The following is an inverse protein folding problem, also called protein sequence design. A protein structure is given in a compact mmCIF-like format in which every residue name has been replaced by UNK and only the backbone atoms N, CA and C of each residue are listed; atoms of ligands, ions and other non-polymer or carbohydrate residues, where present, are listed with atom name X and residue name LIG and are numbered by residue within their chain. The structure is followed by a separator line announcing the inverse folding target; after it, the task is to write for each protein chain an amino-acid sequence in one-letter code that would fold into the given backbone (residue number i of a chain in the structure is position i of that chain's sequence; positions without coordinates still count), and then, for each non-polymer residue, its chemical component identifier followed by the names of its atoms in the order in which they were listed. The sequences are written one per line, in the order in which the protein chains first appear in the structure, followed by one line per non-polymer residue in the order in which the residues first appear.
data_IF_364350696689
#
_entry.id   IF_364350696689
#
_cell.length_a   1.000
_cell.length_b   1.000
_cell.length_c   1.000
_cell.angle_alpha   90.00
_cell.angle_beta   90.00
_cell.angle_gamma   90.00
#
_symmetry.space_group_name_H-M   'P 1'
#
loop_
_entity.id
_entity.type
_entity.pdbx_description
1 polymer ?
#
# COMPACT_ATOMS: atom_id res chain seq x y z
N UNK A 1 -9.54 21.79 11.72
CA UNK A 1 -7.97 22.42 11.47
C UNK A 1 -8.13 23.33 10.91
N UNK A 2 -7.02 24.93 10.39
CA UNK A 2 -6.62 25.98 10.07
C UNK A 2 -7.54 25.62 8.47
N UNK A 3 -6.25 24.96 7.94
CA UNK A 3 -6.46 24.62 6.35
C UNK A 3 -7.90 24.12 5.70
N UNK A 4 -8.63 23.25 6.68
CA UNK A 4 -9.31 22.69 6.21
C UNK A 4 -10.64 24.05 5.98
N UNK A 5 -10.87 24.22 6.89
CA UNK A 5 -11.92 25.71 7.24
C UNK A 5 -11.71 26.97 6.09
N UNK A 6 -10.19 26.93 5.59
CA UNK A 6 -10.12 27.93 4.57
C UNK A 6 -10.54 27.23 3.06
N UNK A 7 -10.29 26.24 2.90
CA UNK A 7 -10.20 25.65 1.37
C UNK A 7 -12.06 25.64 1.66
N UNK A 8 -13.07 24.96 2.34
CA UNK A 8 -14.40 25.23 2.73
C UNK A 8 -15.11 26.82 1.99
N UNK A 9 -14.20 27.51 3.06
CA UNK A 9 -14.28 28.87 2.44
C UNK A 9 -13.97 29.59 1.25
N UNK A 10 -13.06 28.65 0.46
CA UNK A 10 -12.77 29.05 -0.80
C UNK A 10 -13.73 28.26 -1.86
N UNK A 11 -13.98 27.34 -1.57
CA UNK A 11 -15.04 26.38 -2.41
C UNK A 11 -16.32 26.80 -2.50
N UNK A 12 -16.57 27.48 -1.57
CA UNK A 12 -18.05 28.16 -1.68
C UNK A 12 -18.07 29.99 -2.75
N UNK A 13 -16.65 30.40 -2.88
CA UNK A 13 -16.68 30.94 -3.71
C UNK A 13 -16.70 30.64 -5.13
N UNK A 14 -16.44 29.47 -5.87
CA UNK A 14 -15.99 29.01 -7.45
C UNK A 14 -17.97 28.21 -7.63
N UNK A 15 -18.03 28.50 -9.04
CA UNK A 15 -18.95 27.88 -9.63
C UNK A 15 -19.59 26.23 -8.99
N UNK A 16 -20.67 26.04 -9.06
CA UNK A 16 -21.09 24.17 -8.10
C UNK A 16 -20.74 23.49 -9.10
N UNK A 17 -20.13 23.54 -10.56
CA UNK A 17 -19.50 23.03 -11.44
C UNK A 17 -18.07 22.46 -11.15
N UNK A 18 -17.91 23.54 -11.05
CA UNK A 18 -15.93 23.86 -10.34
C UNK A 18 -15.96 23.16 -9.14
N UNK A 19 -16.70 23.45 -8.15
CA UNK A 19 -16.97 22.99 -6.70
C UNK A 19 -16.71 21.11 -6.65
N UNK A 20 -17.94 20.85 -8.26
CA UNK A 20 -17.72 19.08 -7.79
C UNK A 20 -16.82 18.47 -8.67
N UNK A 21 -15.86 19.30 -9.44
CA UNK A 21 -14.29 18.89 -9.92
C UNK A 21 -13.55 19.11 -8.65
N UNK A 22 -13.21 19.65 -8.28
CA UNK A 22 -12.44 20.14 -6.51
C UNK A 22 -12.45 19.19 -6.29
N UNK A 23 -14.00 18.53 -5.41
CA UNK A 23 -13.85 17.53 -4.84
C UNK A 23 -13.45 16.19 -5.15
N UNK A 24 -13.74 15.87 -6.43
CA UNK A 24 -13.64 14.91 -7.13
C UNK A 24 -11.92 14.59 -7.14
N UNK A 25 -11.27 15.73 -7.49
CA UNK A 25 -9.57 15.68 -7.90
C UNK A 25 -9.30 15.62 -6.03
N UNK A 26 -9.75 15.94 -5.42
CA UNK A 26 -8.86 15.97 -3.96
C UNK A 26 -9.73 14.68 -3.29
N UNK A 27 -10.62 14.07 -3.43
CA UNK A 27 -11.31 12.89 -2.74
C UNK A 27 -10.30 11.64 -3.62
N UNK A 28 -9.69 12.19 -5.06
CA UNK A 28 -9.30 11.15 -5.95
C UNK A 28 -7.60 10.91 -5.07
N UNK A 29 -7.17 12.23 -5.16
CA UNK A 29 -5.86 12.18 -4.74
C UNK A 29 -5.40 12.02 -2.93
N UNK A 30 -6.89 11.99 -1.98
CA UNK A 30 -6.54 11.41 -0.13
C UNK A 30 -6.78 10.17 -0.74
N UNK A 31 -7.70 9.58 -1.59
CA UNK A 31 -7.60 7.84 -1.84
C UNK A 31 -5.78 7.69 -2.49
N UNK A 32 -5.08 8.05 -3.38
CA UNK A 32 -4.37 7.55 -3.91
C UNK A 32 -3.14 7.60 -2.53
N UNK A 33 -3.01 9.12 -1.85
CA UNK A 33 -2.28 9.10 -0.59
C UNK A 33 -2.15 7.77 0.29
N UNK A 34 -3.59 7.54 0.54
CA UNK A 34 -3.82 6.55 1.60
C UNK A 34 -3.79 4.97 0.75
N UNK A 35 -4.16 5.01 -0.16
CA UNK A 35 -3.39 3.61 -1.31
C UNK A 35 -2.03 3.51 -1.03
N UNK A 36 -1.01 4.71 -1.23
CA UNK A 36 0.35 4.16 -1.10
C UNK A 36 1.02 4.64 0.22
N UNK A 37 0.57 5.13 0.97
CA UNK A 37 0.74 5.36 2.85
C UNK A 37 0.68 3.87 3.64
N UNK A 38 -0.74 2.95 2.70
CA UNK A 38 -0.97 1.21 3.10
C UNK A 38 0.37 0.53 2.48
N UNK A 39 0.87 1.08 0.85
CA UNK A 39 1.32 0.05 0.42
C UNK A 39 2.71 0.27 0.93
N UNK A 40 3.39 1.64 0.97
CA UNK A 40 4.86 1.73 2.11
C UNK A 40 4.79 1.12 2.88
N UNK A 41 3.76 1.19 3.85
CA UNK A 41 4.06 1.00 5.71
C UNK A 41 4.10 -0.64 5.66
N UNK A 42 3.53 -1.37 4.26
CA UNK A 42 3.18 -2.96 4.20
C UNK A 42 4.58 -3.46 3.83
N UNK A 43 4.84 -2.92 2.97
CA UNK A 43 6.63 -3.10 2.35
C UNK A 43 7.31 -2.93 3.26
N UNK A 44 7.57 -1.71 4.28
CA UNK A 44 8.60 -1.54 4.97
C UNK A 44 8.35 -2.41 6.50
N UNK A 45 7.09 -2.82 6.47
CA UNK A 45 7.20 -3.84 7.93
C UNK A 45 7.35 -5.40 7.77
N UNK A 46 7.05 -5.68 6.00
CA UNK A 46 7.50 -7.04 5.42
C UNK A 46 8.99 -6.99 5.33
N UNK A 47 9.80 -6.05 4.88
CA UNK A 47 11.10 -6.15 4.84
C UNK A 47 11.36 -6.00 6.14
N UNK A 48 10.95 -5.26 7.56
CA UNK A 48 11.49 -5.30 8.34
C UNK A 48 11.43 -6.29 9.41
N UNK A 49 10.23 -7.68 9.09
CA UNK A 49 10.20 -8.60 9.39
C UNK A 49 10.95 -9.77 9.16
N UNK A 50 11.56 -9.49 7.56
CA UNK A 50 12.30 -10.12 7.23
C UNK A 50 14.03 -9.83 7.22
N UNK A 51 14.44 -8.88 7.64
CA UNK A 51 15.39 -8.74 8.77
C UNK A 51 14.96 -9.11 9.91
N UNK A 52 14.46 -9.36 10.95
CA UNK A 52 14.76 -10.06 12.10
C UNK A 52 14.59 -11.14 12.56
N UNK A 53 14.01 -11.87 11.08
CA UNK A 53 13.69 -12.90 11.43
C UNK A 53 15.40 -13.65 10.30
N UNK A 54 15.31 -13.22 9.00
CA UNK A 54 16.25 -13.59 8.20
C UNK A 54 17.68 -12.42 7.70
N UNK A 55 18.45 -11.50 8.08
CA UNK A 55 18.91 -11.00 8.12
C UNK A 55 19.17 -10.70 7.08
N UNK A 56 20.09 -12.26 6.46
CA UNK A 56 20.81 -12.27 5.42
C UNK A 56 20.26 -11.83 4.05
N UNK A 57 18.65 -12.16 3.94
CA UNK A 57 17.83 -12.33 2.95
C UNK A 57 17.16 -10.78 2.65
N UNK A 58 17.63 -9.87 3.81
CA UNK A 58 16.74 -8.67 3.05
C UNK A 58 17.18 -8.35 2.08
N UNK A 59 18.81 -7.92 1.29
CA UNK A 59 18.66 -7.73 0.15
C UNK A 59 18.04 -8.63 -1.18
N UNK A 60 18.50 -10.03 -0.79
CA UNK A 60 17.96 -11.06 -1.72
C UNK A 60 16.20 -10.02 -2.23
N UNK A 61 15.03 -10.05 -0.91
CA UNK A 61 14.01 -9.81 -1.26
C UNK A 61 13.35 -8.30 -1.67
N UNK A 62 14.52 -7.32 -1.41
CA UNK A 62 14.04 -5.82 -1.18
C UNK A 62 13.25 -5.57 -2.29
N UNK A 63 13.91 -5.76 -4.04
CA UNK A 63 13.24 -5.81 -5.20
C UNK A 63 12.23 -6.24 -5.51
N UNK A 64 11.75 -7.45 -5.02
CA UNK A 64 10.41 -7.98 -5.18
C UNK A 64 9.44 -7.85 -4.07
N UNK A 65 10.07 -7.63 -3.16
CA UNK A 65 9.01 -6.94 -2.19
C UNK A 65 8.54 -5.46 -2.97
N UNK A 66 9.16 -4.74 -3.11
CA UNK A 66 8.67 -3.57 -3.93
C UNK A 66 8.07 -3.07 -5.12
N UNK A 67 8.40 -4.30 -5.48
CA UNK A 67 7.62 -4.56 -6.83
C UNK A 67 6.30 -4.89 -6.84
N UNK A 68 5.70 -5.24 -5.43
CA UNK A 68 4.52 -6.01 -5.10
C UNK A 68 3.51 -4.99 -5.13
N UNK A 69 1.94 -5.40 -5.38
CA UNK A 69 0.63 -4.43 -5.25
C UNK A 69 0.45 -4.56 -3.79
N UNK A 70 -0.66 -3.08 -3.57
CA UNK A 70 -1.12 -3.71 -2.26
C UNK A 70 -2.14 -4.99 -2.08
N UNK A 71 -2.55 -5.36 -3.05
CA UNK A 71 -3.80 -6.79 -2.41
C UNK A 71 -2.20 -7.82 -2.72
N UNK A 72 -1.43 -8.24 -3.08
CA UNK A 72 -0.19 -8.62 -2.59
C UNK A 72 0.01 -8.90 -1.57
N UNK A 73 0.67 -7.34 -1.18
CA UNK A 73 1.38 -7.28 -0.06
C UNK A 73 -0.23 -7.68 1.60
N UNK A 74 -0.69 -7.40 1.20
CA UNK A 74 -1.94 -7.69 2.51
C UNK A 74 -2.02 -9.27 2.11
N UNK A 75 -2.19 -10.13 1.14
CA UNK A 75 -1.97 -11.66 1.44
C UNK A 75 -0.50 -11.78 2.03
N UNK A 76 0.45 -11.44 1.54
CA UNK A 76 1.56 -11.81 2.07
C UNK A 76 1.41 -11.32 3.40
N UNK A 77 0.93 -10.42 4.05
CA UNK A 77 0.87 -10.06 5.60
C UNK A 77 -0.24 -11.15 6.27
N UNK A 78 -0.75 -11.54 5.61
CA UNK A 78 -1.80 -12.47 5.93
C UNK A 78 -1.40 -13.95 6.82
N UNK A 79 -0.03 -14.23 5.98
CA UNK A 79 0.51 -15.33 5.62
C UNK A 79 2.07 -15.19 6.45
N UNK A 80 2.52 -14.53 6.38
CA UNK A 80 4.42 -13.81 7.31
C UNK A 80 4.48 -14.48 8.44
N UNK A 81 3.12 -14.19 9.65
CA UNK A 81 3.32 -14.81 10.89
C UNK A 81 3.39 -16.26 11.21
N UNK A 82 2.86 -17.11 9.69
CA UNK A 82 2.85 -18.79 9.64
C UNK A 82 4.19 -19.37 8.75
N UNK A 83 5.17 -18.35 8.26
CA UNK A 83 6.31 -18.72 7.69
C UNK A 83 6.99 -19.41 8.61
N UNK A 84 7.28 -20.94 8.53
CA UNK A 84 8.66 -21.40 9.32
C UNK A 84 10.25 -21.42 9.00
N UNK A 85 10.20 -21.03 7.44
CA UNK A 85 11.44 -21.00 7.09
C UNK A 85 11.60 -19.89 5.87
N UNK A 86 12.74 -19.43 5.67
CA UNK A 86 12.87 -18.27 4.50
C UNK A 86 11.85 -18.92 3.19
N UNK A 87 12.28 -20.25 2.58
CA UNK A 87 11.80 -21.14 1.66
C UNK A 87 10.09 -20.95 1.26
N UNK A 88 9.53 -20.47 1.90
CA UNK A 88 7.88 -20.85 2.07
C UNK A 88 7.78 -19.13 1.43
N UNK A 89 8.56 -18.37 1.91
CA UNK A 89 8.35 -16.99 1.30
C UNK A 89 9.14 -16.78 0.16
N UNK A 90 9.94 -17.86 -0.19
CA UNK A 90 10.70 -17.86 -1.70
C UNK A 90 9.39 -18.12 -2.91
N UNK A 91 8.65 -19.34 -2.50
CA UNK A 91 7.78 -20.08 -3.01
C UNK A 91 6.32 -18.95 -2.95
N UNK A 92 6.29 -18.29 -2.25
CA UNK A 92 4.82 -17.11 -2.13
C UNK A 92 4.95 -16.85 -2.79
N UNK A 93 6.43 -15.77 -3.21
CA UNK A 93 6.97 -15.13 -4.18
C UNK A 93 6.79 -15.13 -5.36
N UNK A 94 7.51 -16.53 -5.83
CA UNK A 94 7.36 -17.31 -6.89
C UNK A 94 5.76 -17.44 -7.57
N UNK A 95 4.93 -17.99 -6.30
CA UNK A 95 4.19 -18.71 -7.12
C UNK A 95 2.78 -17.75 -7.10
N UNK A 96 3.13 -16.30 -6.90
CA UNK A 96 2.47 -14.81 -7.10
C UNK A 96 1.01 -15.13 -7.19
N UNK A 97 0.27 -15.03 -5.90
CA UNK A 97 -1.49 -14.83 -5.55
C UNK A 97 -2.09 -14.41 -5.97
N UNK A 98 -1.45 -12.87 -6.68
CA UNK A 98 -2.44 -12.12 -7.47
C UNK A 98 -3.17 -12.57 -8.84
N UNK A 99 -2.36 -13.59 -8.96
CA UNK A 99 -3.41 -13.99 -10.84
C UNK A 99 -4.63 -14.98 -10.55
N UNK A 100 -4.95 -14.64 -9.47
CA UNK A 100 -6.26 -15.71 -9.38
C UNK A 100 -6.84 -16.13 -8.04
N UNK A 101 -7.61 -14.95 -7.42
CA UNK A 101 -8.90 -15.64 -6.82
C UNK A 101 -9.87 -13.82 -6.56
N UNK A 102 -10.60 -13.95 -7.85
CA UNK A 102 -11.26 -13.07 -7.86
C UNK A 102 -12.51 -13.57 -8.25
N UNK A 103 -13.28 -15.07 -7.62
CA UNK A 103 -14.24 -15.79 -8.06
C UNK A 103 -15.25 -15.75 -6.77
#
# INVERSE_FOLDING_TARGET
MAEQQIFEQELHQIQPQEEAQVLRIVTSWMEEGRQEGRQDEARKLILRFIQQRFPEQVSKFQAQIQALDLDQLDALSDRLFGFESITELETWLREDPAAGDLT
#
